data_IF_514624658583
#
_entry.id   IF_514624658583
#
_cell.length_a   1.000
_cell.length_b   1.000
_cell.length_c   1.000
_cell.angle_alpha   90.00
_cell.angle_beta   90.00
_cell.angle_gamma   90.00
#
_symmetry.space_group_name_H-M   'P 1'
#
loop_
_entity.id
_entity.type
_entity.pdbx_description
1 polymer ?
#
# COMPACT_ATOMS: atom_id res chain seq x y z
N UNK A 1 0.27 -2.64 25.06
CA UNK A 1 -0.34 -1.61 24.67
C UNK A 1 -1.21 -1.58 23.56
N UNK A 2 -2.13 -1.47 23.34
CA UNK A 2 -3.13 -1.99 22.29
C UNK A 2 -3.99 -0.82 21.39
N UNK A 3 -3.74 -0.77 20.09
CA UNK A 3 -4.50 0.58 19.75
C UNK A 3 -5.45 -0.09 18.77
N UNK A 4 -6.53 0.64 17.75
CA UNK A 4 -7.04 -0.05 17.10
C UNK A 4 -7.33 1.10 15.94
N UNK A 5 -7.47 0.72 14.49
CA UNK A 5 -8.12 1.75 13.58
C UNK A 5 -9.47 1.87 13.95
N UNK A 6 -9.96 3.45 13.26
CA UNK A 6 -11.19 3.68 13.30
C UNK A 6 -11.77 2.84 11.95
N UNK A 7 -12.75 2.19 11.77
CA UNK A 7 -13.56 2.00 10.74
C UNK A 7 -14.17 2.51 9.45
N UNK A 8 -14.42 3.91 9.92
CA UNK A 8 -15.09 5.13 9.19
C UNK A 8 -13.29 5.51 8.58
N UNK A 9 -11.94 5.08 9.13
CA UNK A 9 -11.17 5.85 8.79
C UNK A 9 -10.56 4.52 7.81
N UNK A 10 -11.03 3.60 7.68
CA UNK A 10 -10.64 2.50 6.15
C UNK A 10 -11.94 2.46 5.92
N UNK A 11 -12.91 3.04 5.92
CA UNK A 11 -14.30 3.57 4.17
C UNK A 11 -13.26 4.88 3.97
N UNK A 12 -12.79 6.03 4.61
CA UNK A 12 -12.78 7.00 3.94
C UNK A 12 -11.21 6.41 2.82
N UNK A 13 -10.62 5.49 3.38
CA UNK A 13 -9.48 5.14 2.44
C UNK A 13 -9.83 4.49 1.48
N UNK A 14 -10.50 3.91 1.36
CA UNK A 14 -11.32 3.29 0.14
C UNK A 14 -12.22 4.30 -0.68
N UNK A 15 -12.96 5.03 -0.24
CA UNK A 15 -13.74 5.66 -0.61
C UNK A 15 -12.99 7.21 -1.47
N UNK A 16 -11.72 7.15 -0.94
CA UNK A 16 -11.19 9.14 -1.26
C UNK A 16 -10.15 8.56 -1.75
N UNK A 17 -9.35 7.74 -1.48
CA UNK A 17 -7.83 7.41 -1.79
C UNK A 17 -7.79 6.09 -2.65
N UNK A 18 -8.45 5.03 -2.57
CA UNK A 18 -8.61 3.83 -3.60
C UNK A 18 -9.52 4.23 -4.76
N UNK A 19 -11.08 5.18 -4.80
CA UNK A 19 -11.70 5.44 -5.23
C UNK A 19 -12.79 4.48 -6.04
N UNK A 20 -12.44 3.41 -4.92
CA UNK A 20 -13.56 2.16 -4.77
C UNK A 20 -12.97 1.38 -5.67
N UNK A 21 -11.87 1.08 -5.92
CA UNK A 21 -10.88 0.06 -6.51
C UNK A 21 -10.55 -1.10 -5.36
N UNK A 22 -10.61 -2.44 -6.27
CA UNK A 22 -10.62 -3.24 -5.18
C UNK A 22 -12.23 -3.63 -4.42
N UNK A 23 -11.96 -5.09 -3.32
CA UNK A 23 -12.98 -5.10 -2.45
C UNK A 23 -12.69 -4.06 -1.16
N UNK A 24 -11.70 -3.74 -0.52
CA UNK A 24 -11.46 -2.62 0.56
C UNK A 24 -9.86 -3.01 0.44
N UNK A 25 -9.31 -1.47 0.86
CA UNK A 25 -7.98 -1.63 1.00
C UNK A 25 -7.15 -2.35 1.69
N UNK A 26 -5.41 -2.38 0.45
CA UNK A 26 -4.78 -3.47 1.62
C UNK A 26 -3.97 -2.73 3.17
N UNK A 27 -3.65 -3.93 3.95
CA UNK A 27 -2.65 -3.24 4.91
C UNK A 27 -1.80 -2.32 4.61
N UNK A 28 -0.63 -2.54 3.46
CA UNK A 28 -0.03 -1.60 3.09
C UNK A 28 -0.83 -0.08 2.58
N UNK A 29 -1.44 -0.07 2.22
CA UNK A 29 -1.82 1.50 1.91
C UNK A 29 -2.69 1.98 2.99
N UNK A 30 -3.39 1.40 3.78
CA UNK A 30 -3.90 1.72 5.33
C UNK A 30 -3.31 2.29 5.61
N UNK A 31 -1.31 1.37 6.36
CA UNK A 31 -0.91 2.38 6.78
C UNK A 31 0.26 3.07 6.59
N UNK A 32 0.09 3.56 5.38
CA UNK A 32 0.44 4.83 4.14
C UNK A 32 -0.16 5.94 4.54
N UNK A 33 -1.52 5.81 4.16
CA UNK A 33 -2.56 6.59 4.70
C UNK A 33 -2.47 7.04 6.03
N UNK A 34 -2.64 6.39 6.65
CA UNK A 34 -2.48 6.66 8.24
C UNK A 34 -1.16 7.66 8.78
N UNK A 35 -0.04 7.13 8.42
CA UNK A 35 0.89 8.00 8.38
C UNK A 35 0.80 9.40 7.96
N UNK A 36 0.95 9.85 6.71
CA UNK A 36 0.10 10.81 6.35
C UNK A 36 -0.63 11.68 6.97
N UNK A 37 -1.56 10.79 7.73
CA UNK A 37 -2.39 11.92 8.92
C UNK A 37 -1.99 11.94 10.36
N UNK A 38 -0.93 11.51 10.84
CA UNK A 38 -0.18 10.95 12.05
C UNK A 38 1.09 11.91 11.99
N UNK A 39 1.65 11.74 10.70
CA UNK A 39 3.51 12.00 10.87
C UNK A 39 3.66 13.26 10.06
N UNK A 40 4.52 14.24 10.25
CA UNK A 40 5.38 15.54 9.17
C UNK A 40 5.77 14.93 8.03
N UNK A 41 6.26 13.80 8.36
CA UNK A 41 7.05 13.36 6.99
C UNK A 41 7.09 11.41 6.99
N UNK A 42 7.26 11.31 6.02
CA UNK A 42 6.58 9.68 5.63
C UNK A 42 7.99 9.16 4.46
N UNK A 43 8.30 8.32 5.07
CA UNK A 43 9.38 7.67 3.91
C UNK A 43 8.74 5.80 3.87
N UNK A 44 8.94 5.46 2.57
CA UNK A 44 7.92 4.22 2.17
C UNK A 44 9.07 2.87 1.86
N UNK A 45 9.25 1.76 2.40
CA UNK A 45 9.92 1.28 2.15
C UNK A 45 9.49 -0.24 2.08
N UNK A 46 9.71 -1.26 0.82
CA UNK A 46 9.39 -2.60 0.69
C UNK A 46 7.95 -2.46 0.21
N UNK A 47 7.52 -1.38 -0.61
CA UNK A 47 6.15 -1.30 -1.42
C UNK A 47 6.57 -1.56 -2.74
N UNK A 48 5.43 -2.01 -3.71
CA UNK A 48 5.51 -2.32 -5.26
C UNK A 48 6.14 -4.15 -5.29
N UNK A 49 6.59 -4.18 -6.65
CA UNK A 49 7.39 -5.36 -7.51
C UNK A 49 9.02 -5.05 -6.79
N UNK A 50 9.36 -5.82 -7.10
CA UNK A 50 10.85 -6.21 -7.65
C UNK A 50 11.01 -5.53 -8.87
N UNK A 51 12.46 -5.27 -9.44
CA UNK A 51 12.67 -4.54 -10.72
C UNK A 51 12.84 -5.59 -11.28
N UNK A 52 12.17 -7.05 -10.82
CA UNK A 52 11.87 -8.06 -12.10
C UNK A 52 10.19 -8.30 -12.11
N UNK A 53 9.61 -7.23 -11.52
CA UNK A 53 8.06 -7.28 -11.38
C UNK A 53 7.44 -8.24 -10.38
N UNK A 54 8.52 -9.30 -9.42
CA UNK A 54 7.68 -9.91 -8.87
C UNK A 54 7.15 -9.54 -7.42
N UNK A 55 6.30 -10.17 -7.06
CA UNK A 55 5.59 -9.59 -5.79
C UNK A 55 5.96 -10.82 -4.67
N UNK A 56 7.26 -10.76 -3.95
CA UNK A 56 7.19 -12.02 -2.82
C UNK A 56 7.86 -11.21 -1.83
N UNK A 57 7.31 -11.74 -0.17
CA UNK A 57 8.24 -11.25 0.65
C UNK A 57 9.41 -11.71 0.96
N UNK A 58 10.11 -10.44 1.71
CA UNK A 58 11.39 -10.37 1.47
C UNK A 58 11.99 -11.74 2.52
N UNK A 59 11.69 -12.11 3.09
CA UNK A 59 11.94 -13.00 4.25
C UNK A 59 11.67 -14.94 3.25
N UNK A 60 10.78 -15.02 2.56
CA UNK A 60 10.54 -16.31 2.24
C UNK A 60 10.51 -16.79 0.49
N UNK A 61 10.92 -17.80 0.07
CA UNK A 61 10.83 -17.78 -1.08
C UNK A 61 9.81 -18.51 -1.67
N UNK A 62 8.85 -17.92 -1.67
CA UNK A 62 7.27 -18.08 -1.87
C UNK A 62 6.71 -18.40 -3.57
N UNK A 63 6.93 -19.26 -3.83
CA UNK A 63 6.45 -20.14 -4.95
C UNK A 63 4.95 -19.48 -5.77
N UNK A 64 4.30 -18.80 -4.52
CA UNK A 64 3.13 -18.40 -4.98
C UNK A 64 2.72 -17.20 -4.92
N UNK A 65 4.02 -16.38 -4.76
CA UNK A 65 4.20 -14.80 -5.13
C UNK A 65 3.29 -13.73 -5.90
N UNK A 66 2.63 -13.06 -5.70
CA UNK A 66 1.57 -12.34 -6.46
C UNK A 66 0.73 -13.15 -6.11
N UNK A 67 -0.04 -13.85 -5.78
CA UNK A 67 -1.39 -14.54 -5.35
C UNK A 67 -2.54 -13.81 -5.02
N UNK A 68 -2.32 -12.63 -4.94
CA UNK A 68 -2.95 -11.61 -4.58
C UNK A 68 -4.04 -10.90 -5.70
N UNK A 69 -3.17 -10.63 -6.71
CA UNK A 69 -3.64 -10.61 -8.07
C UNK A 69 -4.49 -11.60 -8.57
N UNK A 70 -4.29 -12.81 -8.40
CA UNK A 70 -5.81 -13.80 -8.93
C UNK A 70 -6.98 -13.25 -7.58
N UNK A 71 -6.87 -13.17 -6.98
CA UNK A 71 -8.16 -13.10 -5.71
C UNK A 71 -8.50 -11.58 -6.20
N UNK A 72 -7.86 -10.83 -6.73
CA UNK A 72 -8.66 -9.47 -6.87
C UNK A 72 -9.68 -8.91 -5.61
N UNK A 73 -8.95 -9.25 -4.65
CA UNK A 73 -9.43 -8.58 -3.33
C UNK A 73 -8.87 -6.86 -2.69
N UNK A 74 -7.73 -7.16 -3.86
CA UNK A 74 -7.22 -5.63 -3.52
C UNK A 74 -6.73 -5.60 -5.15
N UNK A 75 -6.79 -4.22 -5.44
CA UNK A 75 -6.18 -2.98 -6.58
C UNK A 75 -5.18 -2.95 -6.14
N UNK A 76 -4.08 -4.12 -6.02
CA UNK A 76 -2.20 -3.64 -5.95
C UNK A 76 -2.02 -2.65 -6.77
N UNK A 77 -2.18 -2.54 -8.06
CA UNK A 77 -1.82 -1.91 -9.17
C UNK A 77 -1.95 -0.06 -8.90
N UNK A 78 -3.53 -0.33 -9.12
CA UNK A 78 -4.14 1.24 -8.28
C UNK A 78 -3.12 1.60 -6.69
N UNK A 79 -3.31 0.79 -6.11
CA UNK A 79 -2.32 1.06 -4.56
C UNK A 79 -1.04 1.82 -5.02
N UNK A 80 -0.45 1.01 -5.72
CA UNK A 80 0.95 1.38 -6.33
C UNK A 80 0.98 2.72 -6.84
N UNK A 81 -0.06 3.04 -7.88
CA UNK A 81 -0.27 4.10 -8.53
C UNK A 81 -0.38 5.19 -7.68
N UNK A 82 -1.41 5.34 -6.17
CA UNK A 82 -1.22 5.92 -5.24
C UNK A 82 0.40 6.44 -5.01
N UNK A 83 0.96 5.59 -4.77
CA UNK A 83 1.83 6.12 -3.70
C UNK A 83 3.15 6.57 -4.52
N UNK A 84 3.29 6.08 -6.05
CA UNK A 84 3.85 6.63 -6.83
C UNK A 84 3.48 8.38 -7.07
N UNK A 85 2.46 8.64 -6.91
CA UNK A 85 1.50 10.15 -7.39
C UNK A 85 2.26 10.55 -5.88
N UNK A 86 1.80 10.48 -4.83
CA UNK A 86 2.14 10.57 -3.48
C UNK A 86 3.69 11.37 -3.48
N UNK A 87 4.76 10.38 -3.93
CA UNK A 87 5.90 10.43 -4.39
C UNK A 87 6.51 11.48 -5.38
N UNK A 88 5.61 11.39 -6.50
CA UNK A 88 5.71 12.66 -7.56
C UNK A 88 5.65 13.98 -7.10
N UNK A 89 4.89 13.82 -5.88
CA UNK A 89 4.27 15.71 -5.56
C UNK A 89 4.70 15.67 -4.00
N UNK A 90 6.06 14.77 -3.60
CA UNK A 90 7.08 15.04 -2.56
C UNK A 90 6.01 14.81 -1.11
N UNK A 91 4.99 14.18 -1.44
CA UNK A 91 4.21 13.89 -0.06
C UNK A 91 4.89 12.60 0.56
N UNK A 92 5.31 11.87 0.08
CA UNK A 92 6.39 10.60 0.94
C UNK A 92 7.60 10.70 0.08
N UNK A 93 9.11 10.31 0.79
CA UNK A 93 9.72 9.51 0.16
C UNK A 93 9.84 7.91 -0.02
N UNK A 94 10.09 7.86 -1.22
CA UNK A 94 9.63 5.90 -1.78
C UNK A 94 10.78 5.57 -2.15
N UNK A 95 11.43 4.63 -1.48
CA UNK A 95 12.74 3.75 -1.74
C UNK A 95 11.69 2.45 -2.27
N UNK A 96 12.31 2.53 -3.53
CA UNK A 96 12.61 1.12 -4.64
C UNK A 96 13.17 -0.03 -4.52
N UNK A 97 13.95 -0.09 -3.01
CA UNK A 97 14.88 -1.33 -3.01
C UNK A 97 15.90 -1.75 -4.18
N UNK A 98 15.34 -3.13 -4.29
CA UNK A 98 16.14 -3.68 -5.23
C UNK A 98 15.79 -4.49 -6.01
#
# INVERSE_FOLDING_TARGET
QILVYHPVFIKYVYDHWLQHHGRYPSTGILSVIFALHLCDEVDVYGFGADSNGNWHHYWENNASGGAFRQTMVHDGDFESNITLTLASIDKIRFFNGR
#
